data_IF_047450232577
#
_entry.id   IF_047450232577
#
_cell.length_a   1.000
_cell.length_b   1.000
_cell.length_c   1.000
_cell.angle_alpha   90.00
_cell.angle_beta   90.00
_cell.angle_gamma   90.00
#
_symmetry.space_group_name_H-M   'P 1'
#
loop_
_entity.id
_entity.type
_entity.pdbx_description
1 polymer ?
#
# COMPACT_ATOMS: atom_id res chain seq x y z
N UNK A 1 12.57 6.49 0.76
CA UNK A 1 12.01 5.79 2.36
C UNK A 1 12.97 5.28 2.89
N UNK A 2 13.00 5.60 3.93
CA UNK A 2 13.65 5.25 4.57
C UNK A 2 14.05 6.52 5.43
N UNK A 3 15.14 7.31 5.31
CA UNK A 3 15.57 8.33 5.50
C UNK A 3 15.04 9.86 5.12
N UNK A 4 13.90 9.73 5.40
CA UNK A 4 12.76 11.02 5.39
C UNK A 4 12.96 11.97 4.30
N UNK A 5 13.82 11.36 3.16
CA UNK A 5 14.50 12.71 2.10
C UNK A 5 15.47 12.86 1.98
N UNK A 6 16.33 12.67 3.03
CA UNK A 6 17.64 13.02 2.95
C UNK A 6 18.62 12.47 2.43
N UNK A 7 19.03 12.95 1.16
CA UNK A 7 20.11 12.71 0.54
C UNK A 7 21.60 12.69 0.84
N UNK A 8 22.17 11.46 1.47
CA UNK A 8 23.79 11.57 1.71
C UNK A 8 25.02 12.35 0.81
N UNK A 9 24.60 11.72 -0.63
CA UNK A 9 25.41 11.90 -1.92
C UNK A 9 25.23 12.81 -2.93
N UNK A 10 26.29 13.92 -2.80
CA UNK A 10 25.78 15.09 -3.97
C UNK A 10 26.66 14.39 -5.74
N UNK A 11 26.15 13.09 -5.91
CA UNK A 11 26.38 12.55 -7.09
C UNK A 11 24.81 12.73 -8.39
N UNK A 12 24.72 13.29 -8.95
CA UNK A 12 23.48 13.15 -9.50
C UNK A 12 22.64 12.34 -10.30
N UNK A 13 23.36 11.74 -10.63
CA UNK A 13 23.25 10.05 -11.24
C UNK A 13 22.89 9.43 -10.50
N UNK A 14 23.88 9.12 -9.18
CA UNK A 14 23.06 8.11 -8.36
C UNK A 14 21.94 8.93 -7.44
N UNK A 15 21.84 10.40 -7.28
CA UNK A 15 20.30 10.59 -6.55
C UNK A 15 18.89 9.92 -7.56
N UNK A 16 18.94 10.02 -8.99
CA UNK A 16 18.13 9.73 -9.62
C UNK A 16 17.92 8.69 -10.03
N UNK A 17 18.86 7.71 -9.15
CA UNK A 17 18.30 5.80 -9.02
C UNK A 17 17.56 6.14 -7.55
N UNK A 18 18.21 6.25 -6.62
CA UNK A 18 17.52 6.65 -5.30
C UNK A 18 16.20 6.92 -5.31
N UNK A 19 16.15 8.07 -6.19
CA UNK A 19 14.56 8.28 -6.31
C UNK A 19 13.74 7.31 -6.73
N UNK A 20 14.09 7.18 -7.88
CA UNK A 20 13.16 5.81 -8.98
C UNK A 20 13.10 4.94 -7.84
N UNK A 21 13.88 4.02 -7.20
CA UNK A 21 13.71 3.31 -6.19
C UNK A 21 12.72 3.87 -5.42
N UNK A 22 12.95 4.47 -4.99
CA UNK A 22 12.19 4.99 -3.48
C UNK A 22 10.90 5.24 -3.83
N UNK A 23 10.38 5.72 -5.02
CA UNK A 23 9.42 5.96 -5.98
C UNK A 23 8.95 4.43 -6.17
N UNK A 24 9.30 3.34 -6.52
CA UNK A 24 8.56 2.03 -7.11
C UNK A 24 8.43 1.33 -5.37
N UNK A 25 9.53 1.18 -4.09
CA UNK A 25 9.11 0.96 -2.96
C UNK A 25 7.77 1.44 -2.63
N UNK A 26 7.61 3.17 -2.83
CA UNK A 26 6.45 3.65 -2.51
C UNK A 26 5.45 2.93 -2.51
N UNK A 27 5.12 3.41 -4.31
CA UNK A 27 4.11 2.61 -4.92
C UNK A 27 3.96 0.57 -4.46
N UNK A 28 4.39 -0.05 -4.34
CA UNK A 28 4.22 -1.44 -4.03
C UNK A 28 4.11 -1.32 -2.71
N UNK A 29 4.25 -0.39 -2.06
CA UNK A 29 3.87 -0.38 -0.23
C UNK A 29 2.00 0.16 -0.30
N UNK A 30 2.09 1.08 -1.56
CA UNK A 30 0.94 1.39 -1.84
C UNK A 30 -0.07 0.29 -2.14
N UNK A 31 0.22 -0.60 -3.18
CA UNK A 31 -0.56 -1.65 -3.71
C UNK A 31 -0.79 -2.49 -2.23
N UNK A 32 -0.03 -3.03 -2.03
CA UNK A 32 -0.20 -3.82 -0.70
C UNK A 32 -1.38 -3.64 0.34
N UNK A 33 -1.36 -1.97 0.92
CA UNK A 33 -2.13 -1.54 1.66
C UNK A 33 -3.22 -1.63 1.28
N UNK A 34 -3.57 -1.31 -0.15
CA UNK A 34 -5.01 -0.54 -0.74
C UNK A 34 -5.49 -2.11 -0.86
N UNK A 35 -4.98 -3.26 -1.25
CA UNK A 35 -5.15 -4.62 -1.42
C UNK A 35 -5.28 -5.21 -0.01
N UNK A 36 -4.72 -5.01 0.47
CA UNK A 36 -4.61 -5.72 2.09
C UNK A 36 -6.41 -4.35 3.03
N UNK A 37 -6.34 -3.37 2.84
CA UNK A 37 -7.84 -2.55 3.16
C UNK A 37 -8.98 -2.61 2.44
N UNK A 38 -8.95 -3.06 0.72
CA UNK A 38 -9.80 -3.97 0.39
C UNK A 38 -10.12 -5.23 0.60
N UNK A 39 -9.32 -5.97 1.39
CA UNK A 39 -9.42 -7.53 1.42
C UNK A 39 -10.67 -7.24 2.88
N UNK A 40 -10.18 -6.26 4.20
CA UNK A 40 -10.95 -5.95 5.33
C UNK A 40 -11.54 -5.53 4.82
N UNK A 41 -12.03 -3.96 4.15
CA UNK A 41 -13.59 -3.80 4.14
C UNK A 41 -14.53 -4.54 2.97
N UNK A 42 -14.21 -5.58 2.46
CA UNK A 42 -14.70 -6.45 1.57
C UNK A 42 -15.79 -7.17 2.70
N UNK A 43 -15.02 -7.56 3.62
CA UNK A 43 -15.32 -8.61 5.12
C UNK A 43 -16.14 -8.63 5.93
N UNK A 44 -15.62 -6.60 6.28
CA UNK A 44 -16.95 -6.05 7.17
C UNK A 44 -18.09 -5.98 5.93
N UNK A 45 -17.76 -5.48 5.39
CA UNK A 45 -19.35 -5.39 4.63
C UNK A 45 -20.33 -6.80 4.71
N UNK A 46 -19.36 -7.75 4.39
CA UNK A 46 -20.23 -9.19 4.49
C UNK A 46 -20.67 -9.74 5.92
N UNK A 47 -20.15 -8.96 6.77
CA UNK A 47 -20.79 -8.71 8.01
C UNK A 47 -21.92 -7.95 8.51
N UNK A 48 -21.83 -7.05 7.22
CA UNK A 48 -23.39 -6.64 7.83
C UNK A 48 -22.78 -4.74 7.54
N UNK A 49 -21.59 -4.71 7.61
CA UNK A 49 -21.27 -3.00 7.92
C UNK A 49 -21.37 -2.51 6.82
N UNK A 50 -21.92 -0.76 7.04
CA UNK A 50 -22.51 -0.04 5.99
C UNK A 50 -21.05 1.07 5.47
N UNK A 51 -19.92 0.57 4.28
CA UNK A 51 -19.25 1.36 3.59
C UNK A 51 -19.73 2.40 3.08
N UNK A 52 -19.16 3.37 3.68
CA UNK A 52 -20.13 5.05 2.81
C UNK A 52 -18.79 5.29 1.66
N UNK A 53 -18.71 6.03 1.00
CA UNK A 53 -17.83 6.53 0.21
C UNK A 53 -17.11 7.31 0.79
N UNK A 54 -17.80 8.54 1.88
CA UNK A 54 -17.09 9.23 2.59
C UNK A 54 -15.82 8.27 3.61
N UNK A 55 -16.81 7.53 4.34
CA UNK A 55 -15.47 6.70 4.85
C UNK A 55 -14.24 6.04 4.37
N UNK A 56 -14.56 5.81 3.01
CA UNK A 56 -13.42 5.70 2.07
C UNK A 56 -12.83 6.48 2.10
N UNK A 57 -12.89 7.84 1.89
CA UNK A 57 -12.60 8.95 1.68
C UNK A 57 -11.35 9.58 2.49
N UNK A 58 -11.90 9.11 3.92
CA UNK A 58 -11.18 9.32 4.85
C UNK A 58 -9.79 8.25 5.07
N UNK A 59 -9.56 6.96 4.35
CA UNK A 59 -8.97 6.01 4.47
C UNK A 59 -7.52 6.56 3.40
N UNK A 60 -6.50 6.79 3.80
CA UNK A 60 -5.16 6.83 2.72
C UNK A 60 -4.64 5.62 2.82
N UNK A 61 -4.10 5.17 1.47
CA UNK A 61 -3.29 4.25 1.23
C UNK A 61 -2.07 4.15 1.31
N UNK A 62 -1.25 5.43 1.66
CA UNK A 62 0.14 5.97 2.17
C UNK A 62 0.22 5.90 3.50
N UNK A 63 -0.55 4.28 4.55
CA UNK A 63 0.25 4.28 6.20
C UNK A 63 1.45 3.98 5.83
N UNK A 64 2.37 3.98 6.70
CA UNK A 64 3.96 3.91 7.11
C UNK A 64 3.63 3.47 8.25
N UNK A 65 2.80 3.55 9.53
CA UNK A 65 2.73 3.01 10.91
C UNK A 65 3.53 1.40 11.11
N UNK A 66 2.89 1.04 10.33
CA UNK A 66 3.02 -0.64 10.05
C UNK A 66 4.22 -1.48 9.42
N UNK A 67 5.00 -0.38 8.41
CA UNK A 67 6.31 -0.66 8.06
C UNK A 67 7.49 -0.95 8.51
N UNK A 68 8.26 -1.35 8.63
CA UNK A 68 9.77 -1.85 9.43
C UNK A 68 10.71 -0.73 8.17
N UNK A 69 10.77 0.89 8.13
CA UNK A 69 11.63 1.47 7.24
C UNK A 69 13.12 1.45 7.03
N UNK A 70 13.92 0.95 8.09
CA UNK A 70 14.80 0.90 8.59
C UNK A 70 15.54 -0.31 9.00
N UNK A 71 14.83 -1.57 9.21
CA UNK A 71 15.40 -2.80 10.30
C UNK A 71 15.55 -3.61 8.96
N UNK A 72 16.19 -4.85 9.17
CA UNK A 72 16.43 -5.57 8.30
C UNK A 72 15.65 -6.76 8.02
N UNK A 73 15.03 -7.09 6.46
CA UNK A 73 14.17 -7.78 5.97
C UNK A 73 14.69 -8.96 5.79
N UNK A 74 13.88 -10.01 6.13
CA UNK A 74 14.40 -11.30 6.23
C UNK A 74 13.26 -12.05 5.10
N UNK A 75 14.19 -12.54 4.24
CA UNK A 75 12.98 -12.47 2.32
C UNK A 75 12.96 -14.23 2.97
N UNK A 76 11.57 -14.25 2.96
CA UNK A 76 10.81 -15.88 2.93
C UNK A 76 10.18 -16.10 1.24
N UNK A 77 11.08 -16.69 0.33
CA UNK A 77 10.63 -16.99 -1.03
C UNK A 77 9.81 -18.12 -0.98
N UNK A 78 9.76 -18.86 0.20
CA UNK A 78 8.92 -19.60 0.28
C UNK A 78 7.76 -19.70 0.99
N UNK A 79 7.27 -18.45 1.09
CA UNK A 79 6.15 -18.27 1.73
C UNK A 79 5.17 -18.05 0.12
N UNK A 80 3.92 -18.54 0.25
CA UNK A 80 3.01 -18.78 -0.31
C UNK A 80 2.14 -17.21 -0.49
N UNK A 81 2.15 -16.53 -1.78
CA UNK A 81 0.94 -15.24 -1.54
C UNK A 81 0.07 -15.17 -2.09
N UNK A 82 -1.16 -15.08 -1.78
CA UNK A 82 -2.26 -15.01 -2.18
C UNK A 82 -2.71 -14.13 -3.21
N UNK A 83 -2.74 -14.55 -4.41
CA UNK A 83 -3.15 -13.75 -5.29
C UNK A 83 -4.08 -12.34 -5.08
N UNK A 84 -3.81 -11.49 -5.55
CA UNK A 84 -4.60 -10.31 -5.98
C UNK A 84 -5.92 -10.24 -6.59
N UNK A 85 -7.32 -10.39 -6.04
CA UNK A 85 -8.28 -10.43 -6.57
C UNK A 85 -9.00 -8.91 -7.36
N UNK A 86 -8.83 -8.64 -8.51
CA UNK A 86 -9.05 -7.01 -8.72
C UNK A 86 -10.62 -7.39 -9.16
N UNK A 87 -11.46 -8.53 -9.01
CA UNK A 87 -12.90 -8.33 -9.26
C UNK A 87 -13.89 -7.84 -7.78
N UNK A 88 -13.38 -7.66 -6.73
CA UNK A 88 -13.42 -7.75 -5.16
C UNK A 88 -13.99 -5.42 -5.38
N UNK A 89 -15.57 -5.65 -5.75
CA UNK A 89 -16.11 -4.70 -5.36
C UNK A 89 -16.48 -4.22 -4.20
N UNK A 90 -15.89 -2.62 -3.14
CA UNK A 90 -16.48 -2.45 -2.34
C UNK A 90 -17.51 -2.11 -1.98
N UNK A 91 -17.72 -0.89 -2.94
CA UNK A 91 -18.78 0.57 -3.09
C UNK A 91 -20.13 -0.44 -4.01
N UNK A 92 -21.10 -0.23 -3.50
CA UNK A 92 -22.18 -1.01 -4.38
C UNK A 92 -22.53 0.15 -5.64
N UNK A 93 -23.22 -0.87 -7.34
CA UNK A 93 -23.01 0.18 -8.10
C UNK A 93 -23.85 1.38 -7.98
N UNK A 94 -23.54 2.55 -7.54
CA UNK A 94 -24.67 3.71 -7.82
C UNK A 94 -25.45 3.07 -8.75
N UNK A 95 -26.80 3.05 -9.18
CA UNK A 95 -27.77 3.22 -10.10
C UNK A 95 -27.86 4.55 -10.40
N UNK A 96 -27.05 4.83 -11.73
CA UNK A 96 -27.81 6.59 -12.06
C UNK A 96 -28.98 6.19 -12.89
#
# INVERSE_FOLDING_TARGET
FGGEGIIAENVQHEQRKIVRYNQLVANLVILHNVEQMTRVLAELRDEGSNISPEVLAGLSPYRTSHINRFGDYTLDLKRQVEPIDFSRRILAATTR
#
